data_IF_442315943320
#
_entry.id   IF_442315943320
#
_cell.length_a   1.000
_cell.length_b   1.000
_cell.length_c   1.000
_cell.angle_alpha   90.00
_cell.angle_beta   90.00
_cell.angle_gamma   90.00
#
_symmetry.space_group_name_H-M   'P 1'
#
loop_
_entity.id
_entity.type
_entity.pdbx_description
1 polymer ?
#
# COMPACT_ATOMS: atom_id res chain seq x y z
N UNK A 1 -25.11 2.47 13.30
CA UNK A 1 -25.72 1.53 12.55
C UNK A 1 -25.38 2.87 11.26
N UNK A 2 -24.23 2.50 10.51
CA UNK A 2 -23.48 3.39 9.20
C UNK A 2 -24.27 2.51 7.67
N UNK A 3 -25.44 2.90 7.53
CA UNK A 3 -25.38 2.69 6.04
C UNK A 3 -24.98 3.19 5.18
N UNK A 4 -24.28 1.93 4.11
CA UNK A 4 -22.87 1.79 2.71
C UNK A 4 -24.00 2.09 1.66
N UNK A 5 -23.72 3.18 1.32
CA UNK A 5 -24.27 4.41 0.08
C UNK A 5 -23.86 3.86 -1.12
N UNK A 6 -23.77 2.77 -1.95
CA UNK A 6 -23.14 2.87 -3.36
C UNK A 6 -23.64 3.65 -4.38
N UNK A 7 -23.31 4.79 -4.82
CA UNK A 7 -23.47 5.51 -5.56
C UNK A 7 -22.35 5.49 -6.39
N UNK A 8 -22.72 4.76 -7.98
CA UNK A 8 -21.69 4.92 -8.65
C UNK A 8 -22.32 5.46 -9.88
N UNK A 9 -21.90 6.48 -10.81
CA UNK A 9 -22.64 6.47 -12.02
C UNK A 9 -21.84 6.04 -13.23
N UNK A 10 -22.37 5.07 -14.24
CA UNK A 10 -22.02 4.44 -15.08
C UNK A 10 -22.77 4.95 -16.24
N UNK A 11 -22.11 5.31 -17.15
CA UNK A 11 -22.27 5.64 -18.79
C UNK A 11 -22.38 4.29 -19.70
N UNK A 12 -24.19 4.09 -20.04
CA UNK A 12 -24.64 2.82 -20.79
C UNK A 12 -23.94 2.38 -21.86
N UNK A 13 -23.51 1.84 -22.62
CA UNK A 13 -23.52 1.24 -24.08
C UNK A 13 -23.81 -0.25 -23.55
N UNK A 14 -24.89 -0.26 -24.47
CA UNK A 14 -25.48 -1.75 -24.46
C UNK A 14 -24.25 -3.03 -25.30
N UNK A 15 -24.09 -4.05 -24.45
CA UNK A 15 -24.06 -5.49 -24.77
C UNK A 15 -23.99 -6.29 -23.37
N UNK A 16 -24.25 -7.11 -23.22
CA UNK A 16 -24.87 -8.09 -22.43
C UNK A 16 -23.85 -7.73 -20.93
N UNK A 17 -24.98 -7.35 -20.24
CA UNK A 17 -24.90 -6.87 -18.74
C UNK A 17 -23.88 -7.93 -17.91
N UNK A 18 -22.84 -7.64 -17.50
CA UNK A 18 -21.51 -8.42 -17.16
C UNK A 18 -22.20 -7.88 -15.73
N UNK A 19 -22.57 -9.08 -15.08
CA UNK A 19 -23.04 -9.34 -13.51
C UNK A 19 -22.09 -8.62 -12.73
N UNK A 20 -22.48 -7.57 -11.98
CA UNK A 20 -21.85 -6.62 -11.00
C UNK A 20 -20.80 -7.65 -9.83
N UNK A 21 -19.92 -7.96 -9.85
CA UNK A 21 -19.18 -8.20 -8.82
C UNK A 21 -18.82 -7.16 -7.76
N UNK A 22 -19.34 -8.04 -6.37
CA UNK A 22 -19.26 -7.50 -5.22
C UNK A 22 -18.29 -8.49 -4.23
N UNK A 23 -17.02 -8.19 -3.94
CA UNK A 23 -16.26 -9.05 -2.91
C UNK A 23 -16.68 -8.60 -1.44
N UNK A 24 -16.24 -9.81 -0.96
CA UNK A 24 -16.89 -10.07 0.58
C UNK A 24 -15.84 -10.47 1.48
N UNK A 25 -15.62 -10.53 2.87
CA UNK A 25 -14.51 -10.49 3.42
C UNK A 25 -14.90 -11.93 3.95
N UNK A 26 -13.08 -12.90 4.04
CA UNK A 26 -13.27 -14.21 4.49
C UNK A 26 -13.99 -14.97 5.50
N UNK A 27 -14.37 -14.39 6.74
CA UNK A 27 -15.16 -14.34 7.62
C UNK A 27 -16.83 -13.51 7.71
N UNK A 28 -16.86 -13.33 6.33
CA UNK A 28 -18.69 -12.27 6.29
C UNK A 28 -19.43 -13.71 6.66
N UNK A 29 -19.86 -13.37 7.95
CA UNK A 29 -20.95 -13.80 8.33
C UNK A 29 -22.60 -13.05 8.60
N UNK A 30 -22.25 -11.66 8.39
CA UNK A 30 -23.05 -10.65 8.50
C UNK A 30 -24.11 -10.83 7.08
N UNK A 31 -25.34 -10.35 7.30
CA UNK A 31 -26.38 -10.56 6.14
C UNK A 31 -25.92 -9.43 5.10
N UNK A 32 -25.52 -10.01 4.28
CA UNK A 32 -25.40 -9.01 2.82
C UNK A 32 -26.27 -7.87 2.09
N UNK A 33 -26.42 -6.78 2.36
CA UNK A 33 -27.17 -5.70 1.73
C UNK A 33 -26.17 -4.99 0.68
N UNK A 34 -27.03 -5.18 -0.43
CA UNK A 34 -26.40 -4.54 -1.58
C UNK A 34 -27.17 -3.97 -2.36
N UNK A 35 -26.89 -2.65 -3.44
CA UNK A 35 -27.93 -2.33 -3.71
C UNK A 35 -27.42 -2.68 -5.84
N UNK A 36 -28.51 -2.76 -6.41
CA UNK A 36 -28.32 -3.23 -7.88
C UNK A 36 -27.59 -1.86 -8.39
N UNK A 37 -26.49 -1.85 -10.13
CA UNK A 37 -26.38 -0.98 -10.23
C UNK A 37 -28.03 -0.03 -11.02
N UNK A 38 -28.99 -0.51 -10.96
CA UNK A 38 -30.11 -0.10 -11.05
C UNK A 38 -30.76 1.04 -10.51
N UNK A 39 -30.04 0.57 -8.91
CA UNK A 39 -30.44 1.43 -7.81
C UNK A 39 -31.52 0.31 -6.65
N UNK A 40 -31.49 -0.50 -7.11
CA UNK A 40 -32.58 -1.43 -6.46
C UNK A 40 -31.98 -2.08 -5.55
N UNK A 41 -32.93 -1.78 -4.08
CA UNK A 41 -31.66 -2.25 -3.42
C UNK A 41 -32.44 -4.15 -2.83
N UNK A 42 -31.77 -5.21 -2.68
CA UNK A 42 -31.59 -6.28 -2.40
C UNK A 42 -32.16 -6.84 -1.17
N UNK A 43 -33.13 -7.54 -1.55
CA UNK A 43 -33.19 -8.18 -0.06
C UNK A 43 -32.23 -9.01 0.86
N UNK A 44 -31.68 -9.07 1.80
CA UNK A 44 -30.99 -9.27 2.69
C UNK A 44 -30.21 -11.11 2.67
N UNK A 45 -29.17 -11.39 2.38
CA UNK A 45 -29.20 -12.96 2.17
C UNK A 45 -27.53 -13.02 2.38
N UNK A 46 -27.65 -14.76 2.77
CA UNK A 46 -26.13 -14.97 3.15
C UNK A 46 -25.70 -15.75 2.54
N UNK A 47 -24.62 -16.05 2.21
CA UNK A 47 -23.36 -16.62 1.28
C UNK A 47 -23.22 -18.08 2.18
N UNK A 48 -23.53 -19.17 1.97
CA UNK A 48 -23.09 -20.49 2.86
C UNK A 48 -21.65 -20.25 1.65
N UNK A 49 -21.36 -20.46 0.66
CA UNK A 49 -19.90 -20.43 0.07
C UNK A 49 -19.64 -19.84 -0.35
N UNK A 50 -18.52 -19.65 -1.19
CA UNK A 50 -17.64 -18.49 -1.54
C UNK A 50 -17.78 -17.73 -2.95
N UNK A 51 -19.05 -18.13 -3.50
CA UNK A 51 -19.64 -17.48 -3.98
C UNK A 51 -21.57 -17.59 -4.25
N UNK A 52 -21.98 -15.99 -4.82
CA UNK A 52 -23.37 -15.80 -4.55
C UNK A 52 -23.71 -15.14 -6.05
N UNK A 53 -24.39 -15.72 -6.62
CA UNK A 53 -25.00 -15.21 -7.72
C UNK A 53 -26.24 -14.38 -7.28
N UNK A 54 -26.94 -13.10 -7.89
CA UNK A 54 -28.42 -12.71 -7.14
C UNK A 54 -28.16 -11.81 -8.36
N UNK A 55 -30.05 -11.46 -8.81
CA UNK A 55 -30.24 -10.71 -9.50
C UNK A 55 -29.60 -9.57 -10.43
N UNK A 56 -28.16 -9.92 -10.93
CA UNK A 56 -27.57 -9.71 -11.56
C UNK A 56 -26.39 -9.09 -10.62
N UNK A 57 -26.15 -9.71 -9.37
CA UNK A 57 -25.20 -9.06 -8.64
C UNK A 57 -24.47 -10.40 -8.43
N UNK A 58 -23.08 -10.80 -8.49
CA UNK A 58 -21.99 -11.81 -8.36
C UNK A 58 -21.34 -11.41 -6.51
N UNK A 59 -21.75 -11.96 -5.57
CA UNK A 59 -20.87 -11.74 -4.77
C UNK A 59 -19.53 -13.38 -4.54
N UNK A 60 -18.44 -12.80 -4.29
CA UNK A 60 -17.67 -13.30 -4.12
C UNK A 60 -16.41 -13.08 -2.77
N UNK A 61 -16.24 -14.30 -2.04
CA UNK A 61 -15.89 -14.16 -1.06
C UNK A 61 -14.06 -14.18 -1.14
N UNK A 62 -13.82 -13.24 -0.71
CA UNK A 62 -12.28 -13.66 -0.79
C UNK A 62 -11.54 -14.20 0.33
N UNK A 63 -10.57 -14.77 0.09
CA UNK A 63 -9.53 -15.57 1.45
C UNK A 63 -9.15 -14.30 2.09
N UNK A 64 -8.79 -14.93 3.56
CA UNK A 64 -7.79 -14.37 4.46
C UNK A 64 -6.83 -13.50 3.48
N UNK A 65 -6.66 -12.32 3.75
CA UNK A 65 -5.25 -11.06 2.90
C UNK A 65 -4.62 -11.47 3.41
N UNK A 66 -3.14 -11.03 3.05
CA UNK A 66 -2.28 -10.67 3.91
C UNK A 66 -2.26 -9.07 3.47
N UNK A 67 -2.23 -8.58 4.45
CA UNK A 67 -2.49 -7.31 4.59
C UNK A 67 -1.05 -6.25 4.57
N UNK A 68 -1.27 -5.75 3.97
CA UNK A 68 0.60 -4.29 3.61
C UNK A 68 0.29 -3.06 3.94
N UNK A 69 0.75 -2.26 4.64
CA UNK A 69 0.71 -1.18 4.47
C UNK A 69 1.58 -0.04 4.00
N UNK A 70 1.37 0.21 3.13
CA UNK A 70 2.35 1.50 2.10
C UNK A 70 2.16 2.25 2.60
N UNK A 71 3.28 3.24 2.98
CA UNK A 71 3.22 4.26 3.48
C UNK A 71 4.59 5.31 3.17
N UNK A 72 4.46 6.86 2.92
CA UNK A 72 5.69 7.15 2.54
C UNK A 72 5.17 8.44 1.96
N UNK A 73 6.39 8.96 1.01
CA UNK A 73 6.00 10.31 0.16
C UNK A 73 5.57 9.66 -1.31
N UNK A 74 6.50 10.47 -2.16
CA UNK A 74 5.82 10.82 -3.74
C UNK A 74 6.59 9.30 -4.32
N UNK A 75 7.74 8.78 -4.08
CA UNK A 75 7.82 7.18 -4.49
C UNK A 75 7.18 6.11 -4.04
N UNK A 76 6.87 5.61 -2.91
CA UNK A 76 5.94 5.30 -2.79
C UNK A 76 4.57 5.71 -3.27
N UNK A 77 4.54 7.14 -3.21
CA UNK A 77 2.75 7.42 -3.97
C UNK A 77 2.48 6.78 -5.35
N UNK A 78 4.02 6.68 -6.13
CA UNK A 78 4.09 6.44 -7.29
C UNK A 78 4.65 7.29 -8.04
N UNK A 79 5.68 7.12 -9.36
CA UNK A 79 6.28 8.60 -9.75
C UNK A 79 6.32 8.44 -11.49
N UNK A 80 7.20 7.06 -11.02
CA UNK A 80 7.43 6.03 -12.52
C UNK A 80 5.94 5.81 -13.70
N UNK A 81 6.55 6.39 -15.00
CA UNK A 81 5.03 6.57 -15.82
C UNK A 81 4.77 5.52 -16.11
N UNK A 82 3.27 5.93 -16.21
CA UNK A 82 2.10 4.41 -16.63
C UNK A 82 2.48 3.92 -17.78
N UNK A 83 2.69 3.06 -17.94
CA UNK A 83 3.24 1.75 -19.10
C UNK A 83 1.90 0.77 -19.24
N UNK A 84 1.69 0.18 -20.93
CA UNK A 84 1.06 -0.92 -20.57
C UNK A 84 0.55 -2.10 -19.52
N UNK A 85 2.15 -2.32 -19.43
CA UNK A 85 2.39 -3.30 -17.93
C UNK A 85 1.03 -2.80 -16.68
N UNK A 86 1.18 -1.20 -16.61
CA UNK A 86 0.40 -0.70 -15.36
C UNK A 86 -1.17 -0.70 -14.77
N UNK A 87 -1.97 -1.53 -16.50
CA UNK A 87 -3.19 -1.60 -17.10
C UNK A 87 -3.38 -2.61 -16.55
N UNK A 88 -2.64 -3.55 -16.27
CA UNK A 88 -3.02 -5.19 -16.09
C UNK A 88 -3.27 -4.84 -14.56
N UNK A 89 -4.33 -6.21 -14.06
CA UNK A 89 -4.58 -6.36 -12.76
C UNK A 89 -3.19 -7.82 -12.12
N UNK A 90 -3.09 -7.69 -11.30
CA UNK A 90 -1.79 -8.90 -10.74
C UNK A 90 -2.81 -10.26 -9.61
N UNK A 91 -2.90 -10.64 -10.70
CA UNK A 91 -3.43 -12.14 -9.90
C UNK A 91 -3.04 -12.35 -8.26
N UNK A 92 -4.54 -12.37 -7.32
CA UNK A 92 -3.70 -12.30 -6.27
C UNK A 92 -3.36 -10.89 -5.31
N UNK A 93 -3.73 -10.41 -5.93
CA UNK A 93 -2.93 -8.54 -5.44
C UNK A 93 -4.98 -7.89 -5.56
N UNK A 94 -5.19 -7.62 -3.78
CA UNK A 94 -6.01 -6.46 -3.96
C UNK A 94 -5.79 -4.94 -3.55
N UNK A 95 -6.80 -4.12 -3.44
CA UNK A 95 -6.56 -2.80 -3.11
C UNK A 95 -7.31 -2.26 -2.36
N UNK A 96 -7.45 -1.66 -1.23
CA UNK A 96 -8.48 -1.31 -0.48
C UNK A 96 -8.96 0.21 -1.71
N UNK A 97 -10.30 0.02 -1.45
CA UNK A 97 -11.00 1.10 -1.64
C UNK A 97 -11.20 2.37 -1.01
N UNK A 98 -11.79 3.49 -1.46
CA UNK A 98 -12.15 4.48 -0.67
C UNK A 98 -13.33 4.03 0.34
N UNK A 99 -13.80 2.93 0.01
CA UNK A 99 -14.97 2.20 0.91
C UNK A 99 -14.76 1.46 1.39
N UNK A 100 -13.64 1.25 1.54
CA UNK A 100 -12.81 0.27 2.63
C UNK A 100 -13.12 -1.53 2.33
N UNK A 101 -13.11 -1.38 0.76
CA UNK A 101 -13.59 -2.77 0.57
C UNK A 101 -12.39 -3.50 -0.52
N UNK A 102 -11.63 -4.44 -1.01
CA UNK A 102 -10.86 -5.10 -1.50
C UNK A 102 -11.51 -4.87 -3.14
N UNK A 103 -10.94 -4.73 -4.32
CA UNK A 103 -10.77 -4.87 -5.42
C UNK A 103 -9.48 -5.04 -6.27
N UNK A 104 -9.52 -5.82 -7.22
CA UNK A 104 -8.65 -6.23 -8.06
C UNK A 104 -7.19 -4.74 -8.29
N UNK A 105 -6.45 -5.11 -8.04
CA UNK A 105 -5.41 -4.31 -7.64
C UNK A 105 -4.96 -3.50 -9.10
N UNK A 106 -4.99 -2.43 -9.91
CA UNK A 106 -4.14 -1.92 -10.83
C UNK A 106 -3.73 -0.47 -10.83
N UNK A 107 -2.55 0.00 -11.18
CA UNK A 107 -1.64 1.22 -11.40
C UNK A 107 -3.18 2.40 -11.46
N UNK A 108 -2.84 3.52 -11.24
CA UNK A 108 -2.26 3.86 -9.58
C UNK A 108 -2.26 3.34 -8.73
N UNK A 109 -1.85 2.92 -7.32
CA UNK A 109 -2.15 2.04 -6.80
C UNK A 109 -2.30 2.92 -5.36
N UNK A 110 -2.01 4.33 -5.48
CA UNK A 110 -1.92 5.42 -4.28
C UNK A 110 -3.22 6.27 -5.14
N UNK A 111 -4.24 5.47 -5.64
CA UNK A 111 -5.87 6.44 -6.17
C UNK A 111 -6.42 6.47 -5.34
N UNK A 112 -6.54 5.50 -4.20
CA UNK A 112 -7.23 6.04 -2.77
C UNK A 112 -6.91 6.36 -1.22
N UNK A 113 -5.84 6.48 -1.51
CA UNK A 113 -5.24 7.49 -0.30
C UNK A 113 -6.02 8.51 0.38
N UNK A 114 -6.24 8.54 1.15
CA UNK A 114 -7.13 10.23 1.58
C UNK A 114 -6.33 11.09 1.98
N UNK A 115 -5.04 11.03 1.79
CA UNK A 115 -3.71 12.04 1.86
C UNK A 115 -3.21 12.52 0.80
N UNK A 116 -3.22 11.72 -0.42
CA UNK A 116 -2.75 12.07 -1.70
C UNK A 116 -3.11 13.36 -2.12
N UNK A 117 -2.05 14.04 -2.43
CA UNK A 117 -2.28 15.17 -3.88
C UNK A 117 -3.06 15.00 -4.74
N UNK A 118 -2.90 15.67 -5.89
CA UNK A 118 -3.68 15.30 -7.03
C UNK A 118 -3.96 13.85 -7.23
N UNK A 119 -4.93 13.02 -8.21
CA UNK A 119 -4.52 12.26 -8.37
C UNK A 119 -3.95 12.03 -9.77
N UNK A 120 -3.95 12.66 -10.97
CA UNK A 120 -3.35 12.91 -11.88
C UNK A 120 -1.76 12.63 -11.95
N UNK A 121 -0.98 13.29 -10.22
CA UNK A 121 0.03 12.53 -10.01
C UNK A 121 0.91 11.47 -9.55
N UNK A 122 -0.71 10.78 -9.28
CA UNK A 122 0.03 9.38 -8.98
C UNK A 122 0.03 8.41 -10.49
N UNK A 123 1.17 8.10 -10.15
CA UNK A 123 1.66 6.99 -11.34
C UNK A 123 1.97 5.61 -10.76
N UNK A 124 3.06 4.91 -11.52
CA UNK A 124 3.83 3.63 -11.16
C UNK A 124 4.50 3.72 -9.97
N UNK A 125 4.15 2.63 -8.40
CA UNK A 125 4.92 3.07 -6.90
C UNK A 125 5.32 1.59 -7.30
N UNK A 126 6.15 1.06 -6.19
CA UNK A 126 6.48 0.26 -5.67
C UNK A 126 6.04 -0.66 -4.89
N UNK A 127 3.82 -0.35 -4.88
CA UNK A 127 3.57 -2.01 -3.79
C UNK A 127 2.77 -2.69 -5.24
N UNK A 128 3.32 -2.23 -6.67
CA UNK A 128 2.33 -3.68 -7.18
C UNK A 128 3.57 -4.77 -7.56
N UNK A 129 4.89 -4.20 -7.73
CA UNK A 129 5.81 -5.05 -8.11
C UNK A 129 6.17 -5.79 -6.44
N UNK A 130 6.22 -5.32 -5.74
CA UNK A 130 6.27 -5.60 -4.39
C UNK A 130 5.17 -6.44 -4.27
N UNK A 131 3.89 -6.40 -4.20
CA UNK A 131 2.63 -7.96 -3.83
C UNK A 131 2.96 -8.88 -5.32
N UNK A 132 3.25 -8.16 -6.58
CA UNK A 132 3.04 -9.74 -7.58
C UNK A 132 4.34 -10.20 -7.06
N UNK A 133 5.51 -10.25 -6.27
CA UNK A 133 6.83 -11.10 -5.87
C UNK A 133 6.59 -11.82 -4.54
N UNK A 134 5.89 -11.11 -3.78
CA UNK A 134 5.54 -11.13 -2.54
C UNK A 134 4.27 -12.54 -2.47
N UNK A 135 2.99 -12.52 -3.34
CA UNK A 135 2.13 -13.07 -4.02
C UNK A 135 2.62 -14.67 -3.73
N UNK A 136 4.00 -14.27 -5.58
CA UNK A 136 4.55 -15.41 -5.97
C UNK A 136 5.52 -16.38 -4.96
N UNK A 137 6.24 -15.85 -3.93
CA UNK A 137 6.95 -16.70 -2.78
C UNK A 137 5.82 -17.27 -2.02
N UNK A 138 4.82 -16.38 -1.87
CA UNK A 138 3.73 -17.15 -0.23
C UNK A 138 2.66 -17.83 -1.02
N UNK A 139 2.06 -17.76 -2.22
CA UNK A 139 0.94 -18.58 -2.35
C UNK A 139 -0.39 -17.76 -2.08
N UNK A 140 -0.15 -16.75 -1.61
CA UNK A 140 -1.23 -16.22 -0.50
C UNK A 140 -1.56 -14.98 -1.25
N UNK A 141 -3.00 -14.67 -1.20
CA UNK A 141 -3.31 -13.32 -1.79
C UNK A 141 -3.10 -12.46 -0.55
N UNK A 142 -2.70 -11.25 -1.48
CA UNK A 142 -2.13 -9.89 -0.63
C UNK A 142 -2.86 -9.08 -0.80
N UNK A 143 -3.50 -7.96 0.04
CA UNK A 143 -4.09 -6.78 0.07
C UNK A 143 -3.41 -6.15 0.48
N UNK A 144 -3.36 -4.52 -0.36
CA UNK A 144 -2.36 -3.56 -0.26
C UNK A 144 -3.70 -2.39 0.27
N UNK A 145 -2.71 -1.56 0.81
CA UNK A 145 -3.33 -0.24 1.67
C UNK A 145 -2.54 1.01 1.45
N UNK A 146 -2.40 1.39 0.50
CA UNK A 146 -1.93 2.36 0.20
C UNK A 146 -1.65 3.84 0.22
N UNK A 147 -1.23 4.50 1.00
CA UNK A 147 -1.55 5.89 2.06
C UNK A 147 -0.42 6.56 1.91
N UNK A 148 0.41 7.53 0.74
CA UNK A 148 1.35 7.80 0.74
C UNK A 148 0.77 9.54 0.21
N UNK A 149 1.31 10.67 0.70
CA UNK A 149 1.71 12.02 0.51
C UNK A 149 3.23 11.54 -0.04
N UNK A 150 3.00 12.63 -1.28
CA UNK A 150 4.58 13.46 -1.87
C UNK A 150 4.57 14.79 -1.09
N UNK A 151 6.03 15.01 -0.99
CA UNK A 151 7.07 15.66 -0.77
C UNK A 151 6.83 16.22 1.00
N UNK A 152 6.26 15.27 1.48
CA UNK A 152 5.85 15.21 3.03
C UNK A 152 7.49 14.99 3.66
N UNK A 153 7.42 15.47 4.42
CA UNK A 153 8.63 15.49 5.95
C UNK A 153 7.94 14.19 6.78
N UNK A 154 9.10 13.52 7.67
CA UNK A 154 8.57 12.66 8.73
C UNK A 154 8.55 13.26 9.54
N UNK A 155 8.02 14.39 10.16
CA UNK A 155 7.39 14.62 11.12
C UNK A 155 5.86 15.25 11.11
N UNK A 156 5.61 15.58 9.11
CA UNK A 156 4.14 15.37 8.92
C UNK A 156 3.16 14.10 9.74
N UNK A 157 4.07 13.29 9.94
CA UNK A 157 3.61 11.69 10.17
C UNK A 157 3.21 11.66 11.54
N UNK A 158 4.55 11.93 12.34
CA UNK A 158 4.54 11.52 13.40
C UNK A 158 4.50 12.53 14.78
N UNK A 159 4.47 14.12 14.05
CA UNK A 159 4.71 15.18 14.82
C UNK A 159 3.11 15.85 15.17
N UNK A 160 3.03 16.47 16.29
CA UNK A 160 1.27 16.67 16.90
C UNK A 160 0.41 17.47 16.11
N UNK A 161 0.82 17.38 14.66
CA UNK A 161 -0.14 17.53 13.22
C UNK A 161 -0.19 15.99 12.40
N UNK A 162 0.24 15.10 12.94
CA UNK A 162 0.94 14.27 12.25
C UNK A 162 -0.49 12.86 12.26
N UNK A 163 -1.53 13.89 10.79
CA UNK A 163 -2.73 13.12 10.60
C UNK A 163 -2.53 12.39 9.28
N UNK A 164 -1.15 12.26 9.03
CA UNK A 164 -0.89 11.40 7.78
C UNK A 164 -0.75 9.99 8.44
N UNK A 165 -0.31 9.73 9.26
CA UNK A 165 -0.16 8.47 9.94
C UNK A 165 -1.41 8.10 10.68
N UNK A 166 -2.22 8.83 11.27
CA UNK A 166 -3.72 8.90 11.90
C UNK A 166 -5.02 8.35 10.42
N UNK A 167 -4.61 9.14 9.33
CA UNK A 167 -5.21 8.71 8.19
C UNK A 167 -4.97 7.11 7.93
N UNK A 168 -3.86 7.14 7.12
CA UNK A 168 -3.35 6.12 6.94
C UNK A 168 -3.73 4.79 8.09
N UNK A 169 -3.82 4.77 9.30
CA UNK A 169 -3.64 3.71 10.57
C UNK A 169 -5.93 3.55 10.61
N UNK A 170 -6.36 4.98 10.32
CA UNK A 170 -8.06 4.93 10.06
C UNK A 170 -8.15 3.72 8.59
N UNK A 171 -7.61 3.57 7.37
CA UNK A 171 -8.01 3.02 6.35
C UNK A 171 -7.07 1.51 6.70
N UNK A 172 -5.77 1.36 7.61
CA UNK A 172 -5.57 0.05 7.90
C UNK A 172 -6.24 -0.80 8.92
N UNK A 173 -7.30 0.29 9.74
CA UNK A 173 -8.64 -0.94 10.39
C UNK A 173 -9.34 -1.39 9.62
N UNK A 174 -9.96 -0.68 8.23
CA UNK A 174 -10.50 -0.93 7.72
C UNK A 174 -10.18 -2.18 7.05
N UNK A 175 -9.19 -1.99 6.28
CA UNK A 175 -8.53 -3.48 6.12
C UNK A 175 -8.29 -4.56 7.12
N UNK A 176 -8.23 -4.73 8.00
CA UNK A 176 -8.39 -5.71 8.92
C UNK A 176 -9.25 -6.48 9.31
N UNK A 177 -10.74 -6.03 8.36
CA UNK A 177 -11.66 -7.19 8.30
C UNK A 177 -11.34 -8.43 7.48
N UNK A 178 -10.45 -7.87 6.60
CA UNK A 178 -10.23 -8.78 5.57
C UNK A 178 -9.38 -9.94 5.54
N UNK A 179 -8.33 -9.46 6.42
CA UNK A 179 -7.22 -10.12 6.45
C UNK A 179 -6.42 -9.85 7.72
N UNK A 180 -5.17 -10.03 7.79
CA UNK A 180 -4.12 -10.58 9.18
C UNK A 180 -3.23 -8.90 8.44
N UNK A 181 -2.79 -7.60 9.37
CA UNK A 181 -1.41 -6.90 8.87
C UNK A 181 -0.48 -8.24 8.88
N UNK A 182 0.44 -7.96 7.44
CA UNK A 182 1.49 -8.73 8.11
C UNK A 182 2.74 -8.16 8.05
N UNK A 183 2.74 -6.78 7.52
CA UNK A 183 3.92 -5.72 7.58
C UNK A 183 3.48 -4.29 7.06
N UNK A 184 4.78 -3.22 7.36
CA UNK A 184 4.48 -1.80 6.38
C UNK A 184 5.61 -1.80 5.49
N UNK A 185 5.50 -0.82 4.55
CA UNK A 185 6.52 -0.47 3.49
C UNK A 185 6.65 0.77 3.67
N UNK A 186 7.72 1.44 3.97
CA UNK A 186 7.85 2.99 4.30
C UNK A 186 9.07 3.68 3.08
N UNK A 187 8.70 4.46 2.44
CA UNK A 187 9.27 4.91 1.63
C UNK A 187 9.51 6.63 1.76
N UNK A 188 10.26 7.56 2.46
CA UNK A 188 10.15 8.74 2.80
C UNK A 188 11.81 9.10 2.84
N UNK A 189 12.09 10.31 2.89
CA UNK A 189 13.59 10.71 3.20
C UNK A 189 13.99 11.87 2.60
N UNK A 190 13.44 12.24 1.08
CA UNK A 190 13.90 12.99 0.04
C UNK A 190 13.70 14.63 1.06
N UNK A 191 12.54 14.93 1.56
CA UNK A 191 12.60 16.35 2.18
C UNK A 191 13.33 16.43 3.30
N UNK A 192 13.36 15.53 3.91
CA UNK A 192 14.52 15.54 5.53
C UNK A 192 16.10 15.06 5.31
N UNK A 193 16.10 14.89 3.82
CA UNK A 193 17.78 14.22 4.07
C UNK A 193 19.03 15.01 4.42
N UNK A 194 18.84 16.39 4.60
CA UNK A 194 19.68 17.31 5.60
C UNK A 194 20.13 17.24 6.72
N UNK A 195 19.30 16.22 7.33
CA UNK A 195 18.81 16.23 8.60
C UNK A 195 19.19 14.65 9.47
N UNK A 196 20.18 13.62 8.91
CA UNK A 196 20.05 12.66 8.91
C UNK A 196 19.72 11.89 10.67
N UNK A 197 20.96 12.51 11.05
CA UNK A 197 20.21 12.34 12.81
C UNK A 197 18.82 12.67 13.43
N UNK A 198 18.29 13.68 13.02
CA UNK A 198 17.05 14.26 13.53
C UNK A 198 16.03 13.02 13.04
N UNK A 199 15.94 12.84 11.54
CA UNK A 199 15.42 11.29 11.21
C UNK A 199 15.87 10.02 11.83
N UNK A 200 16.56 9.94 11.69
CA UNK A 200 16.93 8.43 12.70
C UNK A 200 16.13 8.57 14.08
N UNK A 201 15.86 9.35 14.81
CA UNK A 201 14.96 9.26 15.97
C UNK A 201 13.62 9.14 15.36
N UNK A 202 13.04 10.02 14.43
CA UNK A 202 11.64 9.97 14.21
C UNK A 202 11.41 8.61 13.82
N UNK A 203 12.21 8.14 12.67
CA UNK A 203 11.90 6.93 11.99
C UNK A 203 11.58 5.90 13.36
N UNK A 204 12.62 6.20 14.17
CA UNK A 204 12.05 5.36 15.83
C UNK A 204 11.27 5.51 16.22
N UNK A 205 10.58 6.85 16.72
CA UNK A 205 9.58 6.78 16.87
C UNK A 205 8.01 6.55 16.16
N UNK A 206 8.24 6.49 14.88
CA UNK A 206 7.25 6.10 13.88
C UNK A 206 7.18 4.37 13.87
N UNK A 207 7.79 3.72 13.87
CA UNK A 207 7.45 1.95 14.21
C UNK A 207 7.54 2.14 15.26
N UNK A 208 7.74 2.61 16.62
CA UNK A 208 7.28 2.39 17.69
C UNK A 208 5.91 2.87 17.82
N UNK A 209 5.11 3.67 17.65
CA UNK A 209 4.26 4.42 17.46
C UNK A 209 3.10 2.80 16.29
N UNK A 210 3.75 2.87 15.20
CA UNK A 210 2.85 1.81 14.40
C UNK A 210 2.26 0.83 15.11
N UNK A 211 3.63 0.30 15.56
CA UNK A 211 3.54 -1.36 16.72
C UNK A 211 2.53 -1.11 17.76
N UNK A 212 2.86 0.06 18.35
CA UNK A 212 1.55 0.27 19.45
C UNK A 212 0.47 0.29 19.24
N UNK A 213 0.29 1.35 17.61
CA UNK A 213 -1.72 0.98 18.02
C UNK A 213 -1.73 -0.44 16.97
N UNK A 214 -1.10 -0.79 16.66
CA UNK A 214 -1.50 -2.23 16.07
C UNK A 214 -1.19 -3.76 17.46
N UNK A 215 -0.97 -3.20 18.37
CA UNK A 215 -0.75 -4.06 19.61
C UNK A 215 0.12 -5.65 18.81
N UNK A 216 1.32 -4.83 17.94
CA UNK A 216 2.05 -5.87 17.79
C UNK A 216 3.48 -5.65 17.40
N UNK A 217 4.32 -5.71 18.45
CA UNK A 217 5.66 -5.30 19.06
C UNK A 217 6.58 -5.91 18.02
N UNK A 218 6.40 -6.87 17.14
CA UNK A 218 7.15 -7.33 16.28
C UNK A 218 7.07 -7.26 15.01
N UNK A 219 5.40 -6.37 14.55
CA UNK A 219 5.44 -6.10 13.07
C UNK A 219 6.76 -6.04 12.37
N UNK A 220 7.18 -6.31 11.61
CA UNK A 220 7.57 -5.70 10.31
C UNK A 220 7.40 -5.08 9.57
N UNK A 221 9.07 -4.14 9.20
CA UNK A 221 8.77 -3.06 8.87
C UNK A 221 9.43 -2.56 8.03
N UNK A 222 9.76 -2.36 7.01
CA UNK A 222 10.74 -2.40 5.46
C UNK A 222 10.61 -0.96 5.14
N UNK A 223 11.88 -0.31 4.99
CA UNK A 223 12.17 1.21 4.81
C UNK A 223 13.31 1.15 3.46
N UNK A 224 13.12 2.03 2.39
CA UNK A 224 14.43 2.05 1.92
C UNK A 224 14.96 3.09 1.58
N UNK A 225 16.18 3.28 0.88
CA UNK A 225 16.98 4.58 0.75
C UNK A 225 16.49 5.28 0.12
N UNK A 226 16.76 6.60 -0.20
CA UNK A 226 16.15 8.11 -1.12
C UNK A 226 17.19 7.20 -2.40
N UNK A 227 16.77 8.07 -3.63
CA UNK A 227 17.52 8.59 -4.35
C UNK A 227 19.49 8.35 -4.39
N UNK A 228 20.31 8.13 -5.12
CA UNK A 228 21.54 8.40 -4.45
C UNK A 228 22.37 8.90 -5.64
N UNK A 229 21.87 10.29 -6.53
CA UNK A 229 22.14 11.06 -7.34
C UNK A 229 21.50 12.51 -6.64
N UNK A 230 22.27 13.77 -7.06
CA UNK A 230 21.90 14.80 -6.08
C UNK A 230 21.23 15.47 -7.27
N UNK A 231 19.70 15.77 -6.86
CA UNK A 231 18.73 16.27 -7.69
C UNK A 231 19.02 18.14 -7.07
N UNK A 232 17.95 18.89 -7.66
CA UNK A 232 18.52 20.31 -8.03
C UNK A 232 18.37 20.58 -6.11
N UNK A 233 17.46 19.99 -5.58
CA UNK A 233 17.20 20.09 -4.38
C UNK A 233 17.79 19.72 -3.07
N UNK A 234 19.00 19.23 -3.41
CA UNK A 234 20.22 18.38 -2.19
C UNK A 234 21.61 17.83 -3.70
N UNK A 235 22.10 19.35 -3.95
CA UNK A 235 23.80 19.36 -4.74
C UNK A 235 24.36 18.84 -3.80
N UNK A 236 24.39 18.81 -2.80
CA UNK A 236 25.45 18.09 -1.35
C UNK A 236 25.24 16.42 -1.96
N UNK A 237 24.27 15.74 -1.98
CA UNK A 237 23.73 14.55 -2.23
C UNK A 237 23.14 14.09 -1.01
N UNK A 238 22.94 12.67 -1.10
CA UNK A 238 22.29 11.65 -0.01
C UNK A 238 22.80 10.72 0.64
N UNK A 239 24.08 10.63 0.09
CA UNK A 239 24.90 9.64 0.43
C UNK A 239 25.35 9.51 2.19
N UNK A 240 25.46 10.54 3.31
CA UNK A 240 25.14 10.51 4.23
C UNK A 240 23.94 9.92 4.86
N UNK A 241 22.95 10.54 4.44
CA UNK A 241 21.16 10.05 5.00
C UNK A 241 20.89 8.33 4.76
N UNK A 242 21.50 7.98 3.25
CA UNK A 242 21.64 6.63 2.87
C UNK A 242 22.12 5.90 3.65
N UNK A 243 23.41 6.21 4.29
CA UNK A 243 24.37 5.58 5.41
C UNK A 243 23.71 5.64 6.51
N UNK A 244 23.02 6.09 6.90
CA UNK A 244 22.47 6.36 8.37
C UNK A 244 20.80 5.54 7.99
N UNK A 245 20.35 5.27 7.06
CA UNK A 245 19.10 4.17 6.78
C UNK A 245 19.91 2.79 6.65
N UNK A 246 20.90 2.61 5.74
CA UNK A 246 21.39 1.28 6.31
C UNK A 246 22.20 0.88 7.43
N UNK A 247 22.61 1.93 8.14
CA UNK A 247 23.38 1.67 9.51
C UNK A 247 21.98 1.75 10.70
N UNK A 248 20.36 1.80 10.31
CA UNK A 248 20.03 1.82 11.14
C UNK A 248 19.66 0.47 11.42
N UNK A 249 19.40 0.11 13.08
CA UNK A 249 19.81 -1.02 13.79
C UNK A 249 18.35 -0.86 14.81
N UNK A 250 17.00 -1.38 14.60
CA UNK A 250 16.01 -1.55 14.53
C UNK A 250 15.28 -3.08 14.80
N UNK A 251 15.19 -3.56 15.99
CA UNK A 251 14.48 -5.05 15.84
C UNK A 251 13.43 -5.02 15.43
N UNK A 252 13.37 -6.56 14.29
CA UNK A 252 12.44 -6.39 13.10
C UNK A 252 12.02 -5.45 12.20
N UNK A 253 13.00 -4.74 11.68
CA UNK A 253 13.16 -3.82 10.42
C UNK A 253 14.22 -4.39 9.34
N UNK A 254 14.07 -3.90 8.43
CA UNK A 254 15.00 -3.40 7.00
C UNK A 254 14.90 -2.71 6.04
N UNK A 255 16.05 -1.98 5.60
CA UNK A 255 16.63 -1.39 5.16
C UNK A 255 16.82 -1.89 3.56
N UNK A 256 15.90 -1.36 2.54
CA UNK A 256 16.27 -1.81 1.04
C UNK A 256 17.27 -0.77 0.45
N UNK A 257 17.98 -1.37 -0.48
CA UNK A 257 19.17 -0.46 -0.51
C UNK A 257 18.38 0.32 -2.19
N UNK A 258 19.01 1.67 -2.61
CA UNK A 258 18.53 2.18 -3.73
C UNK A 258 19.61 1.99 -4.81
N UNK A 259 20.91 1.21 -5.16
CA UNK A 259 21.57 0.63 -5.89
C UNK A 259 21.22 0.26 -6.83
N UNK A 260 21.69 0.86 -8.23
CA UNK A 260 21.54 0.79 -9.31
C UNK A 260 20.30 0.89 -10.04
N UNK A 261 19.13 1.64 -8.96
CA UNK A 261 17.95 2.21 -9.50
C UNK A 261 18.47 3.76 -10.20
N UNK A 262 17.13 4.43 -11.22
CA UNK A 262 17.71 5.07 -11.78
C UNK A 262 16.83 5.95 -12.08
N UNK A 263 16.71 7.48 -12.21
CA UNK A 263 16.00 8.48 -12.49
C UNK A 263 14.75 8.22 -13.21
N UNK A 264 13.70 8.75 -13.28
CA UNK A 264 12.43 8.99 -14.24
C UNK A 264 12.65 9.73 -15.27
N UNK A 265 13.29 10.53 -15.27
CA UNK A 265 14.03 11.79 -16.09
C UNK A 265 14.94 12.15 -16.65
N UNK A 266 15.38 12.44 -15.45
CA UNK A 266 17.37 12.93 -15.44
C UNK A 266 17.94 13.15 -13.65
N UNK A 267 18.71 13.22 -13.48
CA UNK A 267 19.30 13.16 -12.33
C UNK A 267 18.69 14.64 -11.21
N UNK A 268 17.90 15.60 -11.67
CA UNK A 268 17.30 16.64 -11.13
C UNK A 268 16.65 16.69 -10.75
N UNK A 269 15.79 15.38 -10.80
CA UNK A 269 14.30 14.87 -9.84
C UNK A 269 15.04 14.02 -8.91
N UNK A 270 14.68 13.72 -7.37
CA UNK A 270 14.84 12.35 -7.01
C UNK A 270 13.52 11.09 -7.46
N UNK A 271 12.99 11.28 -8.08
CA UNK A 271 11.88 10.36 -8.83
C UNK A 271 12.74 8.86 -9.19
N UNK A 272 11.98 7.93 -9.04
CA UNK A 272 12.52 6.59 -9.36
C UNK A 272 11.77 6.51 -11.12
N UNK A 273 12.70 5.68 -11.95
CA UNK A 273 11.74 5.57 -12.90
C UNK A 273 10.42 4.42 -12.85
N UNK A 274 10.13 3.90 -13.79
CA UNK A 274 8.85 2.99 -13.61
C UNK A 274 9.55 1.40 -13.46
N UNK A 275 10.80 1.51 -14.58
CA UNK A 275 11.12 -0.06 -13.80
C UNK A 275 12.07 -0.01 -12.63
N UNK A 276 12.79 1.22 -12.44
CA UNK A 276 13.52 1.26 -10.66
C UNK A 276 12.21 0.85 -9.70
N UNK A 277 10.79 1.62 -9.93
CA UNK A 277 10.22 1.33 -9.24
C UNK A 277 9.71 -0.54 -8.77
N UNK A 278 9.64 -0.85 -9.97
CA UNK A 278 9.16 -2.21 -9.89
C UNK A 278 10.49 -3.13 -9.42
N UNK A 279 11.73 -2.55 -9.42
CA UNK A 279 13.13 -3.68 -8.55
C UNK A 279 12.75 -2.79 -7.90
N UNK A 280 12.55 -1.75 -6.86
CA UNK A 280 12.37 -1.47 -5.57
C UNK A 280 11.28 -1.63 -5.16
N UNK A 281 10.49 -2.72 -5.95
CA UNK A 281 9.13 -3.43 -5.08
C UNK A 281 9.68 -5.12 -4.86
N UNK A 282 10.42 -5.56 -5.82
CA UNK A 282 11.11 -6.63 -5.90
C UNK A 282 11.74 -6.68 -4.56
N UNK A 283 12.41 -5.14 -4.49
CA UNK A 283 13.73 -5.66 -2.96
C UNK A 283 12.87 -5.68 -1.40
N UNK A 284 11.80 -4.60 -2.08
CA UNK A 284 10.91 -4.70 -0.39
C UNK A 284 10.28 -5.77 -0.20
N UNK A 285 9.74 -7.04 -1.39
CA UNK A 285 9.16 -8.15 -1.20
C UNK A 285 10.24 -9.74 -0.71
N UNK A 286 11.21 -9.33 -1.03
CA UNK A 286 12.43 -9.97 -0.66
C UNK A 286 12.75 -9.58 1.14
N UNK A 287 12.82 -8.17 1.24
CA UNK A 287 13.39 -8.02 3.02
C UNK A 287 12.38 -8.36 3.92
N UNK A 288 10.69 -8.26 3.38
CA UNK A 288 10.05 -8.54 4.47
C UNK A 288 9.82 -10.10 4.37
N UNK A 289 9.85 -10.84 3.28
CA UNK A 289 10.07 -12.21 3.50
C UNK A 289 11.01 -13.05 4.44
N UNK A 290 11.95 -12.29 4.34
CA UNK A 290 13.45 -12.43 5.25
C UNK A 290 12.96 -12.08 6.87
N UNK A 291 12.34 -10.68 7.05
CA UNK A 291 12.43 -10.68 7.80
C UNK A 291 10.87 -11.70 8.77
N UNK A 292 9.81 -12.14 8.04
CA UNK A 292 8.89 -13.10 8.34
C UNK A 292 9.60 -14.43 8.69
N UNK A 293 10.48 -14.89 7.97
CA UNK A 293 11.11 -16.47 8.17
C UNK A 293 11.78 -16.28 9.81
N UNK A 294 12.78 -15.04 9.89
CA UNK A 294 13.19 -14.62 11.23
C UNK A 294 12.25 -15.01 12.24
N UNK A 295 11.13 -14.04 12.24
CA UNK A 295 9.89 -13.93 13.29
C UNK A 295 9.76 -15.62 13.41
N UNK A 296 9.50 -16.39 12.65
CA UNK A 296 9.01 -17.87 12.50
C UNK A 296 9.87 -18.48 13.53
N UNK A 297 11.57 -18.01 13.34
CA UNK A 297 12.54 -18.73 13.79
C UNK A 297 12.97 -18.35 15.51
N UNK A 298 12.55 -17.50 15.40
CA UNK A 298 12.56 -16.51 17.05
C UNK A 298 11.14 -17.02 17.47
N UNK A 299 10.26 -17.72 17.58
CA UNK A 299 9.23 -17.93 18.16
C UNK A 299 8.82 -19.69 18.74
N UNK A 300 10.15 -20.40 18.03
CA UNK A 300 10.51 -21.90 18.52
C UNK A 300 11.32 -21.93 19.51
#
# INVERSE_FOLDING_TARGET
MRRLWICGLLLLWAFGAAAQTVYVPWNARRTLRCTTAQGRELRPCRMRGDTLDRQGVRFVRLPRLQIVLCIGQSNMAGRGPLDDAARDTVAGVWLLDAEGRFAPAVEPLNRYSTVRKELGMQQVGPAGSFASAFVGATGRPVGLVVNARGGTSIDEWIGPKGQLLDAALARLRAAQEWGEVVGVLWHQGEADAAHPQRYEARLRLLVERLRAELNDPRLPFVFGQIARWNWTRRPEGTAPFNAMLRGLRLPHTACVGSEGLEPMKDESDPHFSAASQRELGRRYAEALLRLQEINKLTEK
#
